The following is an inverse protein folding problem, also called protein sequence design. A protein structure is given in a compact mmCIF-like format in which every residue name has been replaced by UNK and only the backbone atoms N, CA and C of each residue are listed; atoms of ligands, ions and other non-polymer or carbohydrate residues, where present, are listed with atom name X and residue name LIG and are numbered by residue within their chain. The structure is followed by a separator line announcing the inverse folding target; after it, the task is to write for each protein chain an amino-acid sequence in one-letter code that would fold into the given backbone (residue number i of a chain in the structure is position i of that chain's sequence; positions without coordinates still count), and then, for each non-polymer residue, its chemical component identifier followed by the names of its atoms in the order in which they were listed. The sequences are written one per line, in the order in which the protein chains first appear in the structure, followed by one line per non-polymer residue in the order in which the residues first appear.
data_IF_851641243683
#
_entry.id   IF_851641243683
#
_cell.length_a   1.000
_cell.length_b   1.000
_cell.length_c   1.000
_cell.angle_alpha   90.00
_cell.angle_beta   90.00
_cell.angle_gamma   90.00
#
_symmetry.space_group_name_H-M   'P 1'
#
loop_
_entity.id
_entity.type
_entity.pdbx_description
1 polymer ?
#
# COMPACT_ATOMS: atom_id res chain seq x y z
N UNK A 1 -5.31 -44.15 9.21
CA UNK A 1 -4.95 -43.25 10.75
C UNK A 1 -3.62 -42.86 11.04
N UNK A 2 -3.26 -41.52 10.28
CA UNK A 2 -1.61 -41.20 10.55
C UNK A 2 -1.87 -40.93 12.19
N UNK A 3 -0.30 -41.43 12.74
CA UNK A 3 -0.14 -41.48 13.57
C UNK A 3 0.14 -39.81 14.48
N UNK A 4 -0.54 -39.33 15.24
CA UNK A 4 -0.74 -38.41 16.29
C UNK A 4 0.66 -37.95 16.96
N UNK A 5 1.56 -37.85 16.23
CA UNK A 5 2.86 -37.27 17.13
C UNK A 5 2.70 -35.97 17.46
N UNK A 6 2.98 -35.41 18.52
CA UNK A 6 2.57 -34.45 19.23
C UNK A 6 3.25 -33.17 18.48
N UNK A 7 2.61 -32.48 17.97
CA UNK A 7 3.34 -31.16 17.42
C UNK A 7 3.80 -30.31 18.15
N UNK A 8 5.32 -30.53 18.37
CA UNK A 8 5.68 -29.15 19.77
C UNK A 8 5.79 -28.03 19.09
N UNK A 9 6.11 -26.94 19.63
CA UNK A 9 5.56 -25.31 20.00
C UNK A 9 8.01 -24.78 18.71
N UNK A 10 8.60 -25.65 18.58
CA UNK A 10 9.38 -25.55 18.20
C UNK A 10 9.46 -26.25 16.47
N UNK A 11 8.94 -27.37 16.47
CA UNK A 11 8.21 -27.33 14.99
C UNK A 11 7.51 -26.56 14.02
N UNK A 12 6.30 -25.93 14.91
CA UNK A 12 5.70 -24.84 14.27
C UNK A 12 6.40 -23.69 14.00
N UNK A 13 7.14 -23.20 14.94
CA UNK A 13 8.12 -22.52 14.78
C UNK A 13 9.08 -22.36 13.76
N UNK A 14 9.82 -23.41 13.01
CA UNK A 14 10.50 -23.77 12.39
C UNK A 14 9.94 -23.51 10.85
N UNK A 15 8.83 -24.59 11.00
CA UNK A 15 8.10 -24.02 9.86
C UNK A 15 7.54 -22.74 9.52
N UNK A 16 6.94 -22.11 10.50
CA UNK A 16 6.52 -20.64 10.00
C UNK A 16 7.66 -19.70 9.66
N UNK A 17 9.25 -20.19 10.26
CA UNK A 17 10.57 -19.03 9.69
C UNK A 17 10.60 -20.11 8.81
N UNK A 18 10.76 -20.89 7.67
CA UNK A 18 10.68 -21.78 6.89
C UNK A 18 9.51 -20.92 5.57
N UNK A 19 8.18 -20.26 5.79
CA UNK A 19 7.26 -20.02 5.14
C UNK A 19 7.73 -18.51 4.55
N UNK A 20 8.20 -17.46 6.18
CA UNK A 20 8.51 -16.29 6.01
C UNK A 20 10.21 -16.08 5.23
N UNK A 21 10.52 -16.95 5.46
CA UNK A 21 11.62 -16.93 4.12
C UNK A 21 11.60 -17.09 2.95
N UNK A 22 10.84 -17.83 2.50
CA UNK A 22 10.13 -18.06 0.93
C UNK A 22 9.08 -17.00 0.43
N UNK A 23 8.57 -15.52 1.33
CA UNK A 23 7.93 -14.61 1.06
C UNK A 23 6.13 -15.83 1.31
N UNK A 24 6.19 -16.80 1.92
CA UNK A 24 4.97 -17.26 2.38
C UNK A 24 4.45 -16.78 3.54
N UNK A 25 3.21 -17.04 3.79
CA UNK A 25 2.73 -16.22 5.33
C UNK A 25 1.06 -17.67 5.51
N UNK A 26 1.20 -17.89 6.51
CA UNK A 26 -0.27 -18.95 7.07
C UNK A 26 -1.04 -17.93 7.15
N UNK A 27 -2.19 -18.14 6.20
CA UNK A 27 -3.61 -17.32 6.42
C UNK A 27 -4.54 -17.58 7.33
N UNK A 28 -4.13 -18.30 8.00
CA UNK A 28 -5.61 -19.38 9.22
C UNK A 28 -4.55 -17.61 10.40
N UNK A 29 -3.50 -17.17 10.60
CA UNK A 29 -3.40 -16.30 11.42
C UNK A 29 -4.09 -14.91 10.85
N UNK A 30 -3.65 -14.49 9.89
CA UNK A 30 -3.99 -12.93 9.34
C UNK A 30 -5.73 -13.23 8.61
N UNK A 31 -6.38 -14.19 8.64
CA UNK A 31 -7.40 -14.47 7.67
C UNK A 31 -8.39 -13.29 7.84
N UNK A 32 -8.69 -12.61 9.00
CA UNK A 32 -9.32 -11.13 9.43
C UNK A 32 -8.89 -10.05 8.79
N UNK A 33 -7.72 -10.14 8.36
CA UNK A 33 -7.05 -8.93 7.77
C UNK A 33 -6.93 -8.91 6.27
N UNK A 34 -6.47 -9.93 5.48
CA UNK A 34 -6.70 -10.62 4.13
C UNK A 34 -7.99 -10.53 3.51
N UNK A 35 -9.22 -11.01 4.56
CA UNK A 35 -10.57 -11.21 4.15
C UNK A 35 -11.57 -10.80 4.56
N UNK A 36 -11.89 -9.39 4.12
CA UNK A 36 -12.75 -8.26 4.72
C UNK A 36 -14.04 -8.70 4.51
N UNK A 37 -15.31 -8.24 5.69
CA UNK A 37 -16.53 -8.08 5.54
C UNK A 37 -16.82 -7.74 4.10
N UNK A 38 -16.24 -6.07 3.96
CA UNK A 38 -16.66 -4.98 3.15
C UNK A 38 -15.10 -4.46 2.88
N UNK A 39 -15.06 -3.50 1.81
CA UNK A 39 -14.01 -3.00 1.14
C UNK A 39 -13.43 -2.36 2.31
N UNK A 40 -11.95 -2.60 2.75
CA UNK A 40 -11.37 -2.01 3.24
C UNK A 40 -10.27 -0.81 2.97
N UNK A 41 -10.12 0.01 2.36
CA UNK A 41 -9.27 1.03 1.81
C UNK A 41 -8.13 2.12 2.35
N UNK A 42 -7.28 2.18 1.95
CA UNK A 42 -5.84 3.00 2.84
C UNK A 42 -6.68 4.38 2.36
N UNK A 43 -6.89 4.41 1.39
CA UNK A 43 -7.11 5.47 0.90
C UNK A 43 -8.15 6.67 1.41
N UNK A 44 -8.00 7.83 2.19
CA UNK A 44 -8.96 8.67 3.00
C UNK A 44 -9.78 9.58 2.18
N UNK A 45 -10.85 10.26 1.72
CA UNK A 45 -11.67 11.17 1.20
C UNK A 45 -10.71 12.67 1.59
N UNK A 46 -10.47 13.10 0.32
CA UNK A 46 -9.61 14.16 0.03
C UNK A 46 -10.25 14.93 -0.83
N UNK A 47 -10.25 16.29 -0.66
CA UNK A 47 -11.02 17.65 -1.53
C UNK A 47 -9.89 18.57 -1.60
N UNK A 48 -9.82 18.75 -3.03
CA UNK A 48 -8.42 19.64 -3.27
C UNK A 48 -9.37 20.29 -4.05
N UNK A 49 -9.82 21.81 -3.23
CA UNK A 49 -10.12 23.15 -3.94
C UNK A 49 -9.43 23.43 -5.23
N UNK A 50 -10.92 24.07 -6.45
CA UNK A 50 -9.66 24.59 -7.55
C UNK A 50 -8.95 25.15 -7.52
N UNK A 51 -9.26 26.47 -6.57
CA UNK A 51 -8.52 27.94 -6.44
C UNK A 51 -7.43 27.25 -6.03
N UNK A 52 -6.97 26.85 -5.20
CA UNK A 52 -5.15 25.90 -4.78
C UNK A 52 -4.95 25.51 -6.09
N UNK A 53 -5.56 24.10 -6.63
CA UNK A 53 -4.84 23.67 -8.13
C UNK A 53 -4.68 24.62 -9.21
N UNK A 54 -5.45 25.57 -9.10
CA UNK A 54 -5.25 26.65 -10.64
C UNK A 54 -3.99 27.58 -9.92
N UNK A 55 -3.44 27.67 -8.69
CA UNK A 55 -2.15 28.77 -8.00
C UNK A 55 -1.47 27.81 -8.67
N UNK A 56 -1.12 26.52 -8.34
CA UNK A 56 0.28 26.02 -8.53
C UNK A 56 0.20 25.40 -10.02
N UNK A 57 -1.18 25.48 -10.93
CA UNK A 57 -0.81 25.21 -12.50
C UNK A 57 -0.36 25.77 -12.90
N UNK A 58 -0.93 27.45 -12.51
CA UNK A 58 -0.33 28.53 -13.12
C UNK A 58 1.29 28.75 -12.76
N UNK A 59 1.60 28.41 -11.79
CA UNK A 59 2.97 29.30 -11.00
C UNK A 59 3.94 28.05 -11.97
N UNK A 60 3.60 26.40 -11.96
CA UNK A 60 3.98 25.71 -13.03
C UNK A 60 4.07 26.31 -14.44
N UNK A 61 3.20 26.99 -14.72
CA UNK A 61 3.14 28.12 -15.96
C UNK A 61 4.14 28.86 -16.52
N UNK A 62 4.93 29.47 -15.32
CA UNK A 62 6.03 30.48 -15.32
C UNK A 62 7.20 29.46 -14.90
N UNK A 63 7.53 28.62 -14.65
CA UNK A 63 8.61 28.10 -13.50
C UNK A 63 9.28 27.10 -14.86
N UNK A 64 8.84 26.38 -15.17
CA UNK A 64 8.67 24.79 -16.05
C UNK A 64 8.91 25.24 -17.06
N UNK A 65 9.93 24.77 -17.74
CA UNK A 65 10.39 24.78 -18.87
C UNK A 65 9.79 23.07 -19.37
N UNK A 66 8.56 23.07 -20.58
CA UNK A 66 8.50 21.78 -21.40
C UNK A 66 9.56 21.04 -22.12
N UNK A 67 9.66 19.79 -21.94
CA UNK A 67 11.31 18.89 -22.50
C UNK A 67 11.84 18.88 -21.41
N UNK A 68 12.62 20.04 -21.27
CA UNK A 68 13.94 20.25 -20.60
C UNK A 68 13.75 19.73 -19.21
N UNK A 69 12.36 20.25 -18.40
CA UNK A 69 12.35 19.71 -16.75
C UNK A 69 11.59 18.60 -17.04
N UNK A 70 11.03 18.89 -17.90
CA UNK A 70 9.18 17.82 -17.56
C UNK A 70 8.93 17.39 -18.94
N UNK A 71 9.02 16.06 -19.32
CA UNK A 71 8.08 16.09 -20.41
C UNK A 71 6.60 16.60 -20.53
N UNK A 72 5.86 16.39 -20.05
CA UNK A 72 4.40 16.74 -19.22
C UNK A 72 4.51 17.51 -17.71
N UNK A 73 4.24 18.92 -17.88
CA UNK A 73 4.01 19.81 -17.08
C UNK A 73 2.58 19.10 -16.34
N UNK A 74 2.39 18.73 -15.05
CA UNK A 74 1.24 18.17 -14.06
C UNK A 74 1.63 17.94 -13.31
N UNK A 75 0.24 18.59 -12.52
CA UNK A 75 0.46 18.77 -10.89
C UNK A 75 -0.74 17.24 -10.56
N UNK A 76 -0.24 16.38 -10.22
CA UNK A 76 -0.98 15.75 -9.99
C UNK A 76 -1.34 15.49 -8.35
N UNK A 77 -2.90 15.09 -8.42
CA UNK A 77 -3.49 14.84 -7.06
C UNK A 77 -2.71 13.99 -6.22
N UNK A 78 -1.83 14.42 -5.30
CA UNK A 78 -1.25 13.15 -4.27
C UNK A 78 -2.52 12.88 -2.98
N UNK A 79 -2.96 11.58 -2.69
CA UNK A 79 -4.09 11.61 -1.72
C UNK A 79 -3.28 11.27 0.08
N UNK A 80 -3.20 12.03 0.86
CA UNK A 80 -2.78 12.31 2.00
C UNK A 80 -2.48 11.03 2.55
N UNK A 81 -3.20 10.20 2.63
CA UNK A 81 -3.18 8.80 3.37
C UNK A 81 -2.13 7.49 2.53
N UNK A 82 -1.72 7.99 1.35
CA UNK A 82 -0.54 7.89 0.40
C UNK A 82 0.25 7.76 0.84
N UNK A 83 0.70 8.90 1.56
CA UNK A 83 2.23 9.27 2.34
C UNK A 83 2.51 8.64 3.23
N UNK A 84 1.88 8.13 3.80
CA UNK A 84 2.22 7.27 5.24
C UNK A 84 3.16 5.91 5.05
#
# INVERSE_FOLDING_TARGET
MAKSESITKEILDHYYEGMKRNHLGPLWFDLGHMVTKEPVHDVEPYLWKWSTIREYALKAGELVEPGKDAERRVVYLQNPSLLK
#
